data_IF_763685887365
#
_entry.id   IF_763685887365
#
_cell.length_a   1.000
_cell.length_b   1.000
_cell.length_c   1.000
_cell.angle_alpha   90.00
_cell.angle_beta   90.00
_cell.angle_gamma   90.00
#
_symmetry.space_group_name_H-M   'P 1'
#
loop_
_entity.id
_entity.type
_entity.pdbx_description
1 polymer ?
#
# COMPACT_ATOMS: atom_id res chain seq x y z
N UNK A 1 -37.05 19.43 0.89
CA UNK A 1 -37.12 19.17 -0.41
C UNK A 1 -36.25 18.74 -1.64
N UNK A 2 -35.40 17.54 -1.00
CA UNK A 2 -34.33 17.51 -2.11
C UNK A 2 -34.67 16.63 -3.42
N UNK A 3 -34.28 17.77 -4.32
CA UNK A 3 -34.61 17.28 -5.42
C UNK A 3 -33.98 15.88 -5.73
N UNK A 4 -34.23 14.82 -5.55
CA UNK A 4 -34.07 13.35 -6.45
C UNK A 4 -33.81 14.06 -7.55
N UNK A 5 -32.33 14.59 -8.76
CA UNK A 5 -32.03 14.48 -9.21
C UNK A 5 -32.55 12.87 -9.91
N UNK A 6 -33.34 12.66 -10.76
CA UNK A 6 -33.17 10.95 -10.88
C UNK A 6 -31.62 10.55 -11.58
N UNK A 7 -30.93 9.77 -11.51
CA UNK A 7 -29.41 9.69 -11.78
C UNK A 7 -29.66 9.12 -13.51
N UNK A 8 -28.97 9.81 -14.60
CA UNK A 8 -29.04 10.10 -15.69
C UNK A 8 -28.19 8.42 -16.46
N UNK A 9 -29.46 7.28 -16.51
CA UNK A 9 -28.83 6.55 -16.96
C UNK A 9 -28.60 5.75 -18.28
N UNK A 10 -27.12 5.76 -18.64
CA UNK A 10 -26.39 5.49 -19.77
C UNK A 10 -26.24 3.97 -20.26
N UNK A 11 -26.28 3.79 -21.26
CA UNK A 11 -26.22 2.25 -22.09
C UNK A 11 -24.86 2.37 -22.97
N UNK A 12 -24.73 1.03 -23.20
CA UNK A 12 -23.44 0.60 -23.75
C UNK A 12 -23.50 1.65 -24.67
N UNK A 13 -23.73 1.36 -25.60
CA UNK A 13 -24.37 2.13 -27.12
C UNK A 13 -23.91 3.67 -27.40
N UNK A 14 -24.89 4.05 -26.10
CA UNK A 14 -24.23 5.61 -25.70
C UNK A 14 -23.17 6.13 -25.29
N UNK A 15 -22.14 5.52 -24.31
CA UNK A 15 -20.84 5.68 -23.81
C UNK A 15 -19.90 5.52 -25.13
N UNK A 16 -19.64 4.36 -25.49
CA UNK A 16 -18.84 3.80 -26.85
C UNK A 16 -19.24 4.61 -27.74
N UNK A 17 -20.61 5.04 -28.18
CA UNK A 17 -20.80 5.95 -29.42
C UNK A 17 -19.79 7.29 -29.09
N UNK A 18 -19.52 7.85 -27.94
CA UNK A 18 -18.72 8.56 -27.57
C UNK A 18 -17.38 8.32 -28.16
N UNK A 19 -17.00 7.50 -28.29
CA UNK A 19 -15.13 7.45 -28.95
C UNK A 19 -15.51 7.36 -30.34
N UNK A 20 -13.95 7.47 -30.81
CA UNK A 20 -13.36 8.23 -31.86
C UNK A 20 -13.56 6.31 -32.24
N UNK A 21 -13.68 5.71 -33.59
CA UNK A 21 -13.46 4.38 -34.66
C UNK A 21 -11.54 4.43 -33.71
N UNK A 22 -10.67 4.91 -33.78
CA UNK A 22 -9.28 4.75 -33.48
C UNK A 22 -9.58 3.90 -31.60
N UNK A 23 -10.11 4.96 -31.24
CA UNK A 23 -10.56 4.45 -29.78
C UNK A 23 -11.64 3.01 -29.45
N UNK A 24 -11.98 2.72 -30.59
CA UNK A 24 -12.64 1.62 -30.23
C UNK A 24 -11.73 0.22 -30.67
N UNK A 25 -11.33 0.56 -31.48
CA UNK A 25 -10.37 -0.10 -32.22
C UNK A 25 -9.40 -0.81 -31.18
N UNK A 26 -8.93 0.16 -30.59
CA UNK A 26 -7.89 -0.32 -28.96
C UNK A 26 -8.16 -0.80 -28.17
N UNK A 27 -9.65 -0.77 -27.55
CA UNK A 27 -10.34 -1.06 -26.62
C UNK A 27 -10.63 -2.53 -27.19
N UNK A 28 -10.72 -2.91 -29.09
CA UNK A 28 -10.85 -4.27 -28.69
C UNK A 28 -9.32 -5.03 -28.77
N UNK A 29 -8.41 -4.40 -29.08
CA UNK A 29 -6.97 -5.23 -28.46
C UNK A 29 -7.26 -5.50 -27.47
N UNK A 30 -6.67 -4.82 -26.90
CA UNK A 30 -7.49 -5.20 -24.90
C UNK A 30 -8.44 -5.88 -24.41
N UNK A 31 -9.45 -6.45 -25.14
CA UNK A 31 -10.40 -7.14 -25.06
C UNK A 31 -10.04 -8.38 -26.08
N UNK A 32 -9.35 -8.48 -26.79
CA UNK A 32 -9.28 -9.30 -27.30
C UNK A 32 -10.24 -9.79 -28.32
N UNK A 33 -10.98 -9.02 -28.80
CA UNK A 33 -12.10 -9.06 -29.44
C UNK A 33 -11.84 -8.96 -31.06
N UNK A 34 -12.60 -9.73 -31.77
CA UNK A 34 -12.19 -9.61 -33.70
C UNK A 34 -13.36 -8.83 -34.13
N UNK A 35 -12.78 -7.86 -34.78
CA UNK A 35 -13.26 -7.03 -35.68
C UNK A 35 -12.75 -6.91 -37.02
N UNK A 36 -13.63 -6.83 -38.14
CA UNK A 36 -13.26 -6.63 -39.69
C UNK A 36 -12.55 -5.44 -39.85
N UNK A 37 -11.08 -5.39 -40.48
CA UNK A 37 -9.99 -4.08 -40.38
C UNK A 37 -10.96 -2.84 -41.15
N UNK A 38 -12.17 -3.33 -41.58
CA UNK A 38 -12.91 -2.12 -42.32
C UNK A 38 -14.50 -2.43 -41.36
N UNK A 39 -14.75 -2.80 -40.67
CA UNK A 39 -15.99 -2.72 -39.75
C UNK A 39 -16.44 -1.37 -39.73
N UNK A 40 -17.34 -1.47 -39.62
CA UNK A 40 -18.52 0.27 -39.30
C UNK A 40 -18.21 0.55 -37.71
N UNK A 41 -18.57 1.24 -37.70
CA UNK A 41 -18.33 2.10 -35.87
C UNK A 41 -19.59 1.34 -34.86
N UNK A 42 -20.53 0.99 -36.03
CA UNK A 42 -22.06 0.33 -34.84
C UNK A 42 -21.31 -1.11 -34.48
N UNK A 43 -20.87 -1.82 -36.01
CA UNK A 43 -20.29 -3.65 -35.76
C UNK A 43 -19.38 -3.33 -34.43
N UNK A 44 -18.29 -2.44 -34.58
CA UNK A 44 -17.35 -2.66 -33.30
C UNK A 44 -17.94 -2.51 -31.82
N UNK A 45 -19.07 -1.29 -31.82
CA UNK A 45 -19.66 -0.84 -30.23
C UNK A 45 -20.35 -2.71 -30.04
N UNK A 46 -21.00 -2.51 -30.99
CA UNK A 46 -21.84 -4.39 -30.95
C UNK A 46 -21.42 -5.48 -30.28
N UNK A 47 -19.88 -5.46 -31.13
CA UNK A 47 -18.91 -6.72 -30.82
C UNK A 47 -18.35 -6.07 -29.27
N UNK A 48 -18.17 -4.95 -29.08
CA UNK A 48 -17.24 -4.98 -27.75
C UNK A 48 -18.66 -5.07 -26.37
N UNK A 49 -20.06 -4.19 -26.96
CA UNK A 49 -20.84 -4.27 -25.97
C UNK A 49 -21.37 -5.94 -26.00
N UNK A 50 -21.09 -7.00 -26.51
CA UNK A 50 -21.78 -8.26 -26.28
C UNK A 50 -20.30 -9.05 -25.39
N UNK A 51 -19.04 -8.28 -25.88
CA UNK A 51 -18.11 -8.85 -24.94
C UNK A 51 -18.41 -8.58 -23.32
N UNK A 52 -18.41 -7.03 -23.21
CA UNK A 52 -18.25 -6.07 -21.82
C UNK A 52 -19.70 -6.90 -21.18
N UNK A 53 -20.40 -7.56 -22.06
CA UNK A 53 -21.30 -8.24 -21.00
C UNK A 53 -21.75 -9.73 -20.88
N UNK A 54 -20.50 -10.07 -21.65
CA UNK A 54 -20.24 -11.52 -20.90
C UNK A 54 -19.96 -11.96 -19.38
N UNK A 55 -20.78 -12.96 -19.11
CA UNK A 55 -21.01 -12.75 -17.93
C UNK A 55 -19.74 -13.46 -16.66
N UNK A 56 -19.30 -14.59 -17.60
CA UNK A 56 -17.68 -15.20 -17.44
C UNK A 56 -16.56 -14.25 -17.09
N UNK A 57 -16.67 -13.38 -17.96
CA UNK A 57 -15.95 -12.44 -17.89
C UNK A 57 -15.82 -11.70 -17.09
N UNK A 58 -16.61 -10.86 -16.86
CA UNK A 58 -17.02 -10.08 -15.97
C UNK A 58 -16.96 -10.90 -14.47
N UNK A 59 -17.18 -12.01 -13.94
CA UNK A 59 -17.18 -12.46 -13.28
C UNK A 59 -15.85 -12.37 -12.68
N UNK A 60 -15.14 -12.91 -13.88
CA UNK A 60 -13.49 -13.04 -13.46
C UNK A 60 -13.10 -11.74 -13.11
N UNK A 61 -12.93 -10.64 -13.68
CA UNK A 61 -12.98 -9.21 -13.28
C UNK A 61 -13.41 -9.36 -11.88
N UNK A 62 -14.71 -9.65 -11.67
CA UNK A 62 -15.09 -9.17 -10.20
C UNK A 62 -14.12 -10.05 -9.12
N UNK A 63 -14.05 -10.94 -9.37
CA UNK A 63 -13.45 -12.22 -8.54
C UNK A 63 -11.97 -11.44 -8.62
N UNK A 64 -11.32 -10.72 -9.34
CA UNK A 64 -9.91 -10.09 -9.68
C UNK A 64 -9.67 -8.67 -8.68
N UNK A 65 -10.88 -8.16 -8.62
CA UNK A 65 -11.11 -6.58 -7.73
C UNK A 65 -10.63 -6.63 -6.36
N UNK A 66 -10.38 -5.87 -6.14
CA UNK A 66 -10.10 -5.60 -4.39
C UNK A 66 -11.43 -5.47 -3.97
N UNK A 67 -11.39 -4.90 -2.25
CA UNK A 67 -12.13 -4.77 -1.58
C UNK A 67 -13.05 -3.33 -2.25
N UNK A 68 -12.07 -2.37 -2.10
CA UNK A 68 -12.32 -1.19 -2.41
C UNK A 68 -12.98 -0.76 -4.00
N UNK A 69 -12.64 -1.28 -4.89
CA UNK A 69 -12.74 -1.40 -6.52
C UNK A 69 -14.09 -1.44 -6.32
N UNK A 70 -14.45 -2.99 -5.68
CA UNK A 70 -16.19 -3.47 -5.58
C UNK A 70 -17.17 -2.08 -5.05
N UNK A 71 -16.85 -1.53 -3.81
CA UNK A 71 -17.46 -0.39 -3.27
C UNK A 71 -17.18 0.98 -3.97
N UNK A 72 -16.22 1.53 -5.00
CA UNK A 72 -16.25 2.21 -5.98
C UNK A 72 -17.51 1.74 -7.00
N UNK A 73 -17.40 0.63 -7.44
CA UNK A 73 -18.28 0.01 -8.71
C UNK A 73 -19.64 0.53 -8.27
N UNK A 74 -20.05 -0.05 -6.98
CA UNK A 74 -21.46 0.28 -6.23
C UNK A 74 -22.18 1.75 -5.93
N UNK A 75 -20.74 2.30 -5.67
CA UNK A 75 -21.04 3.63 -5.52
C UNK A 75 -21.41 4.65 -7.01
N UNK A 76 -20.89 3.82 -8.31
CA UNK A 76 -21.10 4.66 -9.27
C UNK A 76 -22.30 4.06 -9.76
N UNK A 77 -22.60 3.18 -9.29
CA UNK A 77 -24.22 2.26 -10.23
C UNK A 77 -25.39 3.04 -9.16
N UNK A 78 -24.98 3.59 -8.13
CA UNK A 78 -26.22 4.37 -6.62
C UNK A 78 -26.27 5.30 -6.62
N UNK A 79 -24.85 6.31 -6.89
CA UNK A 79 -25.03 7.96 -7.57
C UNK A 79 -24.01 8.48 -8.18
N UNK A 80 -24.40 9.59 -8.67
CA UNK A 80 -23.58 10.47 -9.55
C UNK A 80 -22.49 10.93 -8.84
N UNK A 81 -21.19 10.33 -9.67
CA UNK A 81 -20.17 10.43 -9.09
C UNK A 81 -19.39 11.43 -9.65
N UNK A 82 -18.95 12.67 -9.62
CA UNK A 82 -17.92 13.18 -10.27
C UNK A 82 -16.52 13.65 -9.77
N UNK A 83 -15.89 13.33 -10.77
CA UNK A 83 -14.42 12.71 -10.92
C UNK A 83 -13.77 14.11 -11.19
N UNK A 84 -11.85 14.64 -10.59
CA UNK A 84 -11.49 15.25 -11.45
C UNK A 84 -11.12 14.86 -12.80
N UNK A 85 -10.22 15.09 -13.68
CA UNK A 85 -9.41 14.64 -14.74
C UNK A 85 -8.57 13.66 -14.60
N UNK A 86 -7.33 13.64 -13.43
CA UNK A 86 -6.90 12.92 -13.37
C UNK A 86 -6.60 12.43 -11.84
N UNK A 87 -7.71 12.22 -11.06
CA UNK A 87 -8.26 11.08 -10.53
C UNK A 87 -7.70 9.72 -11.33
N UNK A 88 -7.54 9.38 -10.11
CA UNK A 88 -6.58 7.95 -9.85
C UNK A 88 -7.78 7.41 -9.64
N UNK A 89 -9.04 7.34 -9.08
CA UNK A 89 -10.40 6.46 -8.67
C UNK A 89 -10.76 5.76 -9.85
N UNK A 90 -11.57 4.22 -9.79
CA UNK A 90 -12.18 3.68 -10.24
C UNK A 90 -11.02 3.32 -11.52
N UNK A 91 -9.66 3.14 -11.34
CA UNK A 91 -8.31 3.31 -12.37
C UNK A 91 -8.53 1.74 -13.06
N UNK A 92 -8.98 0.85 -11.86
CA UNK A 92 -9.37 -0.93 -12.13
C UNK A 92 -9.96 -0.81 -13.46
N UNK A 93 -11.75 -0.66 -12.69
CA UNK A 93 -12.76 -0.63 -13.88
C UNK A 93 -12.55 0.21 -15.27
N UNK A 94 -11.94 1.25 -14.95
CA UNK A 94 -11.79 2.40 -16.58
C UNK A 94 -10.82 1.80 -17.34
N UNK A 95 -9.79 1.22 -16.91
CA UNK A 95 -8.84 0.07 -17.51
C UNK A 95 -9.48 -1.42 -18.69
N UNK A 96 -10.72 -1.93 -17.38
CA UNK A 96 -11.15 -3.31 -17.82
C UNK A 96 -13.21 -2.86 -18.68
N UNK A 97 -12.77 -1.47 -19.60
CA UNK A 97 -13.84 -0.81 -19.99
C UNK A 97 -15.49 -1.16 -19.19
N UNK A 98 -15.28 -1.12 -17.90
CA UNK A 98 -16.72 -1.42 -17.11
C UNK A 98 -17.31 -0.05 -17.04
N UNK A 99 -16.24 0.65 -16.24
CA UNK A 99 -16.54 2.33 -15.83
C UNK A 99 -16.40 3.68 -16.97
N UNK A 100 -16.87 4.29 -17.45
CA UNK A 100 -16.78 5.12 -18.34
C UNK A 100 -16.94 6.76 -17.72
N UNK A 101 -16.33 7.53 -18.09
CA UNK A 101 -16.20 8.73 -17.73
C UNK A 101 -16.56 9.70 -18.95
N UNK A 102 -17.80 10.95 -18.15
CA UNK A 102 -18.31 11.52 -19.34
C UNK A 102 -17.64 13.09 -19.30
N UNK A 103 -17.60 13.60 -20.22
CA UNK A 103 -17.26 15.01 -20.63
C UNK A 103 -17.19 16.18 -19.52
N UNK A 104 -18.18 15.72 -18.49
CA UNK A 104 -17.96 16.38 -17.71
C UNK A 104 -17.57 15.78 -16.61
N UNK A 105 -17.19 14.92 -16.53
CA UNK A 105 -16.72 14.46 -15.17
C UNK A 105 -17.25 13.20 -14.49
N UNK A 106 -18.53 13.38 -15.07
CA UNK A 106 -19.18 11.66 -14.10
C UNK A 106 -19.27 10.54 -14.73
N UNK A 107 -19.11 9.85 -13.50
CA UNK A 107 -18.51 8.66 -13.43
C UNK A 107 -19.80 7.74 -13.73
N UNK A 108 -19.90 6.84 -15.00
CA UNK A 108 -20.95 6.13 -15.36
C UNK A 108 -20.24 4.52 -15.39
N UNK A 109 -21.68 3.65 -14.80
CA UNK A 109 -21.83 2.47 -15.04
C UNK A 109 -22.72 1.93 -15.92
N UNK A 110 -22.62 1.44 -17.43
CA UNK A 110 -23.56 1.14 -18.39
C UNK A 110 -25.22 0.10 -18.02
N UNK A 111 -26.02 0.79 -17.89
CA UNK A 111 -27.33 -0.16 -17.72
C UNK A 111 -27.23 -1.36 -17.71
N UNK A 112 -26.89 -1.78 -18.75
CA UNK A 112 -26.93 -3.48 -19.02
C UNK A 112 -25.30 -4.19 -18.48
N UNK A 113 -24.24 -3.44 -17.90
CA UNK A 113 -23.54 -4.07 -17.64
C UNK A 113 -23.91 -3.84 -15.89
N UNK A 114 -24.65 -2.97 -15.13
CA UNK A 114 -24.92 -3.27 -13.88
C UNK A 114 -25.98 -4.08 -14.18
N UNK A 115 -26.87 -4.23 -14.63
CA UNK A 115 -27.71 -5.80 -14.87
C UNK A 115 -27.13 -6.39 -14.75
N UNK A 116 -25.86 -7.16 -15.03
CA UNK A 116 -25.21 -8.62 -15.49
C UNK A 116 -24.44 -8.61 -13.89
N UNK A 117 -23.86 -7.28 -13.52
CA UNK A 117 -23.56 -7.23 -12.04
C UNK A 117 -23.95 -7.53 -11.04
N UNK A 118 -25.73 -7.17 -10.90
CA UNK A 118 -26.29 -7.57 -10.27
C UNK A 118 -27.00 -8.68 -10.21
N UNK A 119 -26.92 -9.37 -11.51
CA UNK A 119 -27.02 -10.85 -11.45
C UNK A 119 -26.28 -11.81 -10.79
N UNK A 120 -24.89 -11.44 -11.23
CA UNK A 120 -23.98 -12.18 -11.13
C UNK A 120 -23.70 -11.71 -9.19
N UNK A 121 -23.95 -10.81 -8.71
CA UNK A 121 -24.07 -10.59 -7.11
C UNK A 121 -24.89 -11.36 -6.37
N UNK A 122 -25.92 -11.73 -6.79
CA UNK A 122 -26.56 -12.52 -6.12
C UNK A 122 -26.69 -13.82 -6.72
N UNK A 123 -25.91 -14.48 -6.99
CA UNK A 123 -25.17 -15.71 -7.50
C UNK A 123 -24.70 -16.04 -6.32
N UNK A 124 -25.24 -16.94 -5.66
CA UNK A 124 -24.65 -17.53 -3.81
C UNK A 124 -23.47 -18.30 -4.02
N UNK A 125 -22.64 -18.96 -5.04
CA UNK A 125 -21.45 -19.29 -5.31
C UNK A 125 -20.51 -17.83 -5.69
N UNK A 126 -20.86 -17.18 -6.41
CA UNK A 126 -19.85 -16.17 -6.45
C UNK A 126 -20.20 -15.42 -5.02
N UNK A 127 -21.11 -15.03 -4.62
CA UNK A 127 -20.65 -14.68 -3.02
C UNK A 127 -19.89 -14.76 -1.84
N UNK A 128 -19.93 -16.46 -2.13
CA UNK A 128 -19.12 -17.53 -1.12
C UNK A 128 -17.75 -16.97 -1.54
N UNK A 129 -17.22 -17.26 -3.08
CA UNK A 129 -16.12 -16.96 -3.78
C UNK A 129 -15.53 -15.62 -3.00
N UNK A 130 -16.21 -14.23 -3.43
CA UNK A 130 -15.74 -13.15 -2.89
C UNK A 130 -15.64 -13.59 -1.48
N UNK A 131 -16.77 -13.69 -0.97
CA UNK A 131 -16.26 -13.43 1.01
C UNK A 131 -15.09 -14.21 1.35
N UNK A 132 -14.32 -15.16 0.84
CA UNK A 132 -12.86 -15.47 0.87
C UNK A 132 -11.98 -14.62 0.47
N UNK A 133 -12.40 -14.56 -1.01
CA UNK A 133 -11.08 -13.40 -1.84
C UNK A 133 -11.37 -11.89 -0.99
N UNK A 134 -12.00 -11.77 -0.23
CA UNK A 134 -11.89 -10.40 0.61
C UNK A 134 -11.43 -10.57 1.85
N UNK A 135 -11.22 -11.44 2.35
CA UNK A 135 -10.36 -12.04 3.07
C UNK A 135 -8.36 -12.56 2.91
N UNK A 136 -8.47 -13.13 1.81
CA UNK A 136 -7.68 -13.42 1.08
C UNK A 136 -6.52 -12.17 0.76
N UNK A 137 -7.40 -10.98 0.26
CA UNK A 137 -6.99 -9.41 -0.35
C UNK A 137 -6.56 -8.46 0.76
N UNK A 138 -7.06 -8.74 1.57
CA UNK A 138 -6.63 -7.89 3.23
C UNK A 138 -6.08 -8.66 3.81
N UNK A 139 -5.96 -9.63 4.26
CA UNK A 139 -4.53 -9.97 4.93
C UNK A 139 -3.53 -10.33 4.10
N UNK A 140 -3.32 -10.54 2.34
CA UNK A 140 -2.23 -9.78 1.51
C UNK A 140 -1.94 -8.64 1.55
N UNK A 141 -2.70 -7.88 1.52
CA UNK A 141 -2.26 -6.20 2.17
C UNK A 141 -1.87 -5.91 3.02
N UNK A 142 -2.10 -6.63 4.41
CA UNK A 142 -1.32 -6.34 5.58
C UNK A 142 -0.60 -6.86 5.54
N UNK A 143 -0.01 -8.57 5.18
CA UNK A 143 0.92 -8.74 5.21
C UNK A 143 2.17 -8.47 4.48
N UNK A 144 2.12 -7.87 3.48
CA UNK A 144 2.50 -7.34 2.41
C UNK A 144 3.33 -5.42 2.59
N UNK A 145 2.33 -5.30 3.17
CA UNK A 145 2.57 -4.17 3.72
C UNK A 145 4.11 -4.01 5.34
N UNK A 146 3.06 -4.92 5.92
CA UNK A 146 4.43 -5.24 7.13
C UNK A 146 5.55 -5.87 6.81
N UNK A 147 5.60 -7.22 6.07
CA UNK A 147 6.57 -7.68 5.67
C UNK A 147 7.64 -7.32 4.36
N UNK A 148 6.74 -6.99 3.42
CA UNK A 148 7.36 -7.02 1.78
C UNK A 148 7.60 -8.47 1.08
N UNK A 149 7.83 -9.47 1.80
CA UNK A 149 8.02 -10.75 1.64
C UNK A 149 7.08 -11.01 2.68
N UNK A 150 6.51 -12.45 1.96
CA UNK A 150 5.95 -13.67 3.04
C UNK A 150 6.03 -14.71 2.50
N UNK A 151 6.32 -15.75 2.94
CA UNK A 151 6.28 -17.54 2.46
C UNK A 151 4.78 -17.75 2.32
N UNK A 152 4.51 -18.38 1.28
CA UNK A 152 2.81 -18.68 1.36
C UNK A 152 2.27 -19.68 2.64
N UNK A 153 3.32 -20.69 2.85
CA UNK A 153 3.09 -21.13 3.87
C UNK A 153 2.46 -20.56 5.43
N UNK A 154 3.29 -19.59 5.75
CA UNK A 154 3.22 -18.79 6.80
C UNK A 154 2.26 -17.59 7.05
N UNK A 155 1.78 -17.31 5.39
CA UNK A 155 0.50 -16.52 5.04
C UNK A 155 -0.55 -17.54 5.41
N UNK A 156 -0.62 -18.58 4.88
CA UNK A 156 -1.88 -19.06 4.88
C UNK A 156 -1.97 -19.93 6.88
N UNK A 157 -1.08 -20.29 7.63
CA UNK A 157 -0.91 -20.03 9.06
C UNK A 157 -1.64 -19.10 9.53
N UNK A 158 -1.22 -17.86 9.39
CA UNK A 158 -1.92 -17.23 10.24
C UNK A 158 -3.24 -16.36 9.67
N UNK A 159 -3.42 -16.97 8.23
CA UNK A 159 -4.71 -16.59 7.82
C UNK A 159 -5.67 -17.87 8.51
N UNK A 160 -4.96 -18.82 8.35
CA UNK A 160 -6.39 -19.86 8.82
C UNK A 160 -6.26 -19.85 10.89
N UNK A 161 -5.54 -19.59 11.10
CA UNK A 161 -5.08 -19.16 12.35
C UNK A 161 -5.98 -18.48 13.55
N UNK A 162 -6.35 -17.05 12.49
CA UNK A 162 -6.76 -16.04 13.25
C UNK A 162 -8.16 -15.85 11.91
N UNK A 163 -8.76 -16.54 11.29
CA UNK A 163 -10.25 -16.83 10.82
C UNK A 163 -10.93 -18.09 10.64
N UNK A 164 -10.06 -19.35 11.00
CA UNK A 164 -10.58 -20.64 10.36
C UNK A 164 -11.07 -20.81 9.45
N UNK A 165 -11.21 -19.99 8.06
CA UNK A 165 -11.16 -21.21 7.16
C UNK A 165 -10.74 -21.38 6.22
N UNK A 166 -9.88 -22.30 7.19
CA UNK A 166 -9.29 -23.55 6.33
C UNK A 166 -9.01 -23.59 4.58
N UNK A 167 -8.31 -22.46 4.69
CA UNK A 167 -7.69 -22.17 3.04
C UNK A 167 -6.50 -22.98 3.21
N UNK A 168 -6.45 -23.31 1.78
CA UNK A 168 -5.01 -24.15 1.03
C UNK A 168 -4.74 -23.42 -0.09
N UNK A 169 -3.16 -24.25 -0.19
CA UNK A 169 -2.06 -23.49 -1.10
C UNK A 169 -2.69 -23.27 -2.30
N UNK A 170 -2.92 -23.97 -3.12
CA UNK A 170 -3.18 -24.67 -4.43
C UNK A 170 -4.67 -23.33 -4.55
N UNK A 171 -5.50 -23.15 -3.75
CA UNK A 171 -6.91 -22.04 -3.46
C UNK A 171 -6.12 -21.11 -3.56
N UNK A 172 -5.09 -21.07 -3.26
CA UNK A 172 -4.95 -19.05 -2.95
C UNK A 172 -3.59 -19.07 -4.37
N UNK A 173 -2.61 -20.08 -4.42
CA UNK A 173 -1.98 -20.31 -5.43
C UNK A 173 -2.67 -20.00 -7.26
N UNK A 174 -4.05 -20.52 -7.28
CA UNK A 174 -5.17 -20.61 -8.96
C UNK A 174 -5.54 -19.09 -8.47
N UNK A 175 -5.99 -18.54 -7.49
CA UNK A 175 -6.45 -16.99 -7.57
C UNK A 175 -5.67 -16.11 -7.44
N UNK A 176 -4.32 -15.69 -7.26
CA UNK A 176 -3.25 -15.05 -7.39
C UNK A 176 -2.57 -15.06 -8.47
N UNK A 177 -2.58 -16.63 -9.36
CA UNK A 177 -2.64 -16.65 -10.84
C UNK A 177 -3.78 -15.90 -12.06
N UNK A 178 -4.72 -16.36 -11.59
CA UNK A 178 -6.37 -15.80 -12.23
C UNK A 178 -6.23 -14.10 -11.95
N UNK A 179 -6.23 -13.84 -10.69
CA UNK A 179 -5.84 -12.32 -10.62
C UNK A 179 -4.52 -11.36 -11.05
N UNK A 180 -3.55 -11.99 -11.67
CA UNK A 180 -2.56 -11.85 -12.05
C UNK A 180 -2.90 -11.84 -13.62
N UNK A 181 -3.33 -12.62 -14.24
CA UNK A 181 -3.63 -12.47 -15.67
C UNK A 181 -4.37 -11.44 -15.69
N UNK A 182 -5.64 -10.83 -15.25
CA UNK A 182 -6.59 -9.98 -15.18
C UNK A 182 -5.95 -8.16 -15.21
N UNK A 183 -4.91 -8.05 -13.92
CA UNK A 183 -4.63 -7.16 -13.29
C UNK A 183 -3.59 -6.47 -14.13
N UNK A 184 -3.98 -5.30 -14.88
CA UNK A 184 -2.52 -4.40 -14.99
C UNK A 184 -1.55 -3.92 -14.33
N UNK A 185 -2.43 -3.56 -12.55
CA UNK A 185 -1.59 -2.82 -11.49
C UNK A 185 -1.86 -3.56 -10.66
N UNK A 186 -1.26 -3.90 -9.60
CA UNK A 186 -0.84 -4.93 -8.84
C UNK A 186 0.38 -4.64 -7.70
N UNK A 187 -0.57 -4.46 -6.43
CA UNK A 187 0.01 -4.38 -5.03
C UNK A 187 1.30 -5.34 -4.35
N UNK A 188 1.03 -6.77 -5.01
CA UNK A 188 1.87 -7.63 -4.89
C UNK A 188 1.87 -8.78 -5.88
N UNK A 189 2.23 -9.41 -5.80
CA UNK A 189 2.81 -11.05 -6.93
C UNK A 189 3.28 -11.90 -6.34
N UNK A 190 3.20 -13.27 -6.64
CA UNK A 190 3.39 -14.72 -6.42
C UNK A 190 4.72 -15.67 -7.02
N UNK A 191 6.22 -15.42 -6.07
CA UNK A 191 7.47 -15.81 -7.01
C UNK A 191 7.88 -16.93 -6.17
N UNK A 192 8.51 -17.88 -6.24
CA UNK A 192 9.44 -18.79 -5.65
C UNK A 192 8.64 -18.98 -4.69
N UNK A 193 7.33 -18.94 -3.94
CA UNK A 193 7.21 -19.73 -2.34
C UNK A 193 6.41 -18.52 -1.91
N UNK A 194 6.63 -17.34 -2.09
CA UNK A 194 6.78 -15.95 -1.51
C UNK A 194 5.75 -14.84 -2.43
N UNK A 195 4.50 -14.77 -1.19
CA UNK A 195 4.28 -13.13 -2.01
C UNK A 195 5.09 -12.12 -1.48
N UNK A 196 4.90 -11.19 -2.54
CA UNK A 196 5.98 -10.10 -2.62
C UNK A 196 5.11 -8.87 -2.83
N UNK A 197 5.76 -7.45 -2.40
CA UNK A 197 5.27 -6.32 -2.53
C UNK A 197 5.77 -6.17 -4.12
N UNK A 198 4.69 -5.62 -4.58
CA UNK A 198 5.12 -5.35 -5.91
C UNK A 198 6.38 -4.12 -6.44
N UNK A 199 7.01 -3.44 -5.84
CA UNK A 199 8.29 -2.46 -5.48
C UNK A 199 9.16 -3.69 -5.79
N UNK A 200 9.57 -4.69 -5.66
CA UNK A 200 10.20 -5.89 -5.92
C UNK A 200 10.37 -6.69 -7.36
N UNK A 201 9.32 -6.42 -8.08
CA UNK A 201 8.92 -6.93 -9.29
C UNK A 201 10.00 -6.94 -10.39
N UNK A 202 10.67 -7.74 -11.02
CA UNK A 202 12.03 -6.75 -11.40
C UNK A 202 11.34 -7.14 -13.24
N UNK A 203 11.60 -5.40 -13.75
CA UNK A 203 11.52 -5.12 -15.01
C UNK A 203 12.25 -5.38 -15.41
N UNK A 204 12.79 -6.07 -17.23
CA UNK A 204 13.33 -6.00 -18.09
C UNK A 204 14.20 -4.93 -18.73
N UNK A 205 14.03 -3.49 -17.72
CA UNK A 205 14.90 -2.47 -18.14
C UNK A 205 15.44 -2.04 -16.97
N UNK A 206 15.59 -3.09 -16.07
CA UNK A 206 17.05 -2.34 -15.32
C UNK A 206 17.10 -1.82 -14.02
N UNK A 207 16.26 -1.61 -13.47
CA UNK A 207 15.92 -0.70 -11.74
C UNK A 207 14.96 -1.52 -11.11
N UNK A 208 15.17 -2.34 -10.72
CA UNK A 208 14.18 -3.20 -9.65
C UNK A 208 15.04 -4.07 -8.81
N UNK A 209 14.94 -3.47 -7.58
CA UNK A 209 15.30 -4.51 -6.43
C UNK A 209 14.97 -5.88 -6.41
N UNK A 210 15.90 -6.47 -6.32
CA UNK A 210 15.52 -7.83 -6.26
C UNK A 210 15.72 -8.60 -4.92
N UNK A 211 14.18 -9.14 -4.42
CA UNK A 211 13.44 -9.51 -3.86
C UNK A 211 14.71 -10.35 -2.74
N UNK A 212 15.35 -11.18 -3.56
CA UNK A 212 16.33 -12.19 -2.85
C UNK A 212 17.22 -11.14 -2.06
N UNK A 213 17.54 -10.01 -2.33
CA UNK A 213 18.37 -9.49 -1.51
C UNK A 213 17.47 -9.14 -0.03
N UNK A 214 16.66 -8.90 -0.39
CA UNK A 214 15.57 -8.76 1.50
C UNK A 214 15.69 -10.03 1.79
N UNK A 215 15.40 -11.35 1.08
CA UNK A 215 15.27 -12.25 1.88
C UNK A 215 17.04 -12.52 1.94
N UNK A 216 17.83 -12.32 1.58
CA UNK A 216 19.07 -12.67 1.96
C UNK A 216 19.84 -11.70 3.87
N UNK A 217 18.98 -10.86 3.71
CA UNK A 217 19.39 -9.72 4.73
C UNK A 217 18.28 -10.24 6.19
N UNK A 218 17.10 -10.51 5.94
CA UNK A 218 15.90 -11.17 6.86
C UNK A 218 16.24 -12.11 7.06
N UNK A 219 17.57 -13.60 6.57
CA UNK A 219 18.02 -14.32 6.81
C UNK A 219 16.79 -15.79 7.71
N UNK A 220 17.20 -16.54 8.56
CA UNK A 220 16.22 -17.53 8.87
C UNK A 220 15.61 -16.54 10.02
N UNK A 221 14.65 -15.27 10.01
CA UNK A 221 14.51 -14.72 10.91
C UNK A 221 13.14 -15.19 11.11
N UNK A 222 12.67 -15.62 12.23
CA UNK A 222 10.63 -15.89 12.25
C UNK A 222 10.01 -14.87 11.93
N UNK A 223 9.18 -14.78 11.82
CA UNK A 223 8.20 -13.54 11.28
C UNK A 223 7.26 -13.24 12.77
N UNK A 224 7.56 -11.90 12.73
CA UNK A 224 6.76 -11.27 14.42
C UNK A 224 4.83 -11.21 13.60
N UNK A 225 4.17 -12.10 14.59
CA UNK A 225 2.77 -12.24 14.03
C UNK A 225 1.92 -11.78 14.98
N UNK A 226 1.22 -10.24 14.96
CA UNK A 226 0.65 -10.11 15.51
C UNK A 226 -0.78 -10.27 15.71
N UNK A 227 -1.67 -9.72 16.72
CA UNK A 227 -3.19 -9.85 16.67
C UNK A 227 -3.90 -9.60 15.68
N UNK A 228 -4.67 -10.56 15.33
CA UNK A 228 -5.92 -9.62 14.02
C UNK A 228 -5.92 -8.20 14.08
N UNK A 229 -6.13 -8.04 15.30
CA UNK A 229 -7.27 -6.76 14.97
C UNK A 229 -5.69 -5.27 14.88
N UNK A 230 -4.55 -5.76 15.33
CA UNK A 230 -3.04 -4.77 14.94
C UNK A 230 -2.83 -5.29 13.37
N UNK A 231 -2.61 -6.65 12.84
CA UNK A 231 -2.17 -6.82 11.72
C UNK A 231 -2.85 -6.52 10.47
N UNK A 232 -4.68 -5.88 10.96
CA UNK A 232 -5.18 -5.48 9.39
C UNK A 232 -4.77 -4.14 9.36
N UNK A 233 -4.47 -3.25 10.66
CA UNK A 233 -4.20 -1.94 10.47
C UNK A 233 -3.30 -1.61 9.64
N UNK A 234 -2.68 -2.59 9.12
CA UNK A 234 -1.52 -2.92 8.20
C UNK A 234 -2.18 -2.88 6.45
N UNK A 235 -3.89 -3.54 6.57
CA UNK A 235 -4.10 -3.39 4.97
C UNK A 235 -4.72 -1.96 4.70
N UNK A 236 -4.30 -1.44 5.46
CA UNK A 236 -4.08 0.57 5.16
C UNK A 236 -2.09 0.58 4.61
N UNK A 237 -1.88 1.06 3.03
CA UNK A 237 -0.47 1.50 2.60
C UNK A 237 -0.43 2.46 3.62
N UNK A 238 -1.74 3.11 4.09
CA UNK A 238 -0.93 4.77 4.80
C UNK A 238 -0.91 4.42 6.64
N UNK A 239 -0.90 3.59 6.38
CA UNK A 239 -1.19 3.43 8.13
C UNK A 239 -0.15 3.95 8.49
N UNK A 240 0.14 4.87 9.73
CA UNK A 240 1.02 5.16 10.66
C UNK A 240 0.78 4.29 12.04
N UNK A 241 1.48 3.91 13.12
CA UNK A 241 1.75 3.46 14.03
C UNK A 241 2.29 4.94 15.25
N UNK A 242 1.06 5.43 16.26
CA UNK A 242 1.25 6.44 16.72
C UNK A 242 2.05 5.79 17.83
N UNK A 243 3.11 5.52 18.23
CA UNK A 243 3.79 5.13 19.41
C UNK A 243 4.67 6.26 19.90
N UNK A 244 5.37 6.33 21.27
CA UNK A 244 5.91 7.21 21.86
C UNK A 244 6.96 7.81 20.80
N UNK A 245 7.96 7.25 20.14
CA UNK A 245 8.94 7.56 19.34
C UNK A 245 8.40 8.21 18.33
N UNK A 246 7.33 8.19 17.93
CA UNK A 246 6.68 8.75 16.86
C UNK A 246 6.52 10.13 17.32
N UNK A 247 5.54 10.08 18.58
CA UNK A 247 5.32 11.49 18.85
C UNK A 247 6.28 12.30 19.48
N UNK A 248 7.10 11.55 19.71
CA UNK A 248 8.29 12.31 20.64
C UNK A 248 9.25 13.14 19.03
N UNK A 249 9.12 12.16 17.71
CA UNK A 249 9.77 12.94 16.33
C UNK A 249 8.91 14.13 15.83
N UNK A 250 7.65 14.01 15.97
CA UNK A 250 6.46 15.35 15.27
C UNK A 250 6.60 16.25 16.29
N UNK A 251 6.64 15.97 17.49
CA UNK A 251 7.05 16.94 18.69
C UNK A 251 8.63 17.74 18.56
N UNK A 252 9.50 17.13 17.65
CA UNK A 252 10.79 17.90 18.19
C UNK A 252 10.88 18.16 16.81
N UNK A 253 10.03 18.78 15.75
CA UNK A 253 9.93 18.89 14.28
C UNK A 253 8.63 20.39 15.08
N UNK A 254 7.63 20.08 15.81
CA UNK A 254 6.62 21.26 16.12
C UNK A 254 7.82 22.21 17.20
N UNK A 255 8.50 22.29 18.14
CA UNK A 255 8.85 22.95 19.12
C UNK A 255 9.85 23.16 19.01
N UNK A 256 11.28 21.99 18.12
CA UNK A 256 12.25 22.72 18.41
C UNK A 256 12.89 23.02 17.21
N UNK A 257 12.28 22.97 15.99
CA UNK A 257 12.55 23.02 14.35
C UNK A 257 11.45 24.34 14.07
N UNK A 258 10.59 24.61 14.78
CA UNK A 258 9.46 25.39 14.52
C UNK A 258 8.56 25.52 14.08
N UNK A 259 8.31 23.84 13.53
CA UNK A 259 7.01 24.10 12.24
C UNK A 259 5.85 23.82 12.84
N UNK A 260 4.68 24.33 12.50
CA UNK A 260 3.36 24.02 12.96
C UNK A 260 3.17 22.40 12.62
N UNK A 261 1.82 22.40 13.99
CA UNK A 261 1.93 20.96 14.33
C UNK A 261 1.13 20.14 13.04
N UNK A 262 0.39 20.64 12.24
CA UNK A 262 -0.01 19.80 11.06
C UNK A 262 0.88 19.14 10.51
N UNK A 263 1.91 20.56 9.64
CA UNK A 263 3.04 19.99 9.32
C UNK A 263 4.15 19.27 9.27
N UNK A 264 4.18 18.67 11.14
CA UNK A 264 5.12 18.05 11.93
C UNK A 264 4.46 16.88 11.86
N UNK A 265 2.96 16.77 11.95
CA UNK A 265 2.42 15.27 11.52
C UNK A 265 2.48 14.77 10.16
N UNK A 266 2.62 15.46 9.29
CA UNK A 266 2.38 15.22 7.89
C UNK A 266 3.77 14.69 7.56
N UNK A 267 5.12 15.20 7.84
CA UNK A 267 6.64 15.20 7.89
C UNK A 267 6.38 14.11 8.83
N UNK A 268 6.08 13.45 9.96
CA UNK A 268 6.38 12.49 10.66
C UNK A 268 5.88 11.29 10.24
N UNK A 269 4.68 11.02 10.08
CA UNK A 269 3.69 10.52 9.16
C UNK A 269 4.38 9.61 7.59
N UNK A 270 4.69 10.45 6.82
CA UNK A 270 6.18 10.11 5.90
C UNK A 270 6.94 9.59 6.20
N UNK A 271 7.78 10.16 6.93
CA UNK A 271 9.34 9.38 7.32
C UNK A 271 8.88 8.36 8.10
N UNK A 272 7.67 8.09 8.68
CA UNK A 272 7.76 6.84 9.61
C UNK A 272 7.20 5.52 8.25
N UNK A 273 6.45 6.25 7.16
CA UNK A 273 6.06 5.48 6.25
C UNK A 273 7.03 4.67 5.46
N UNK A 274 8.29 5.50 4.61
CA UNK A 274 9.44 5.32 4.51
C UNK A 274 9.91 3.90 5.00
N UNK A 275 10.57 4.18 6.49
CA UNK A 275 11.18 3.87 7.29
C UNK A 275 10.55 2.15 7.50
N UNK A 276 8.93 2.09 7.27
CA UNK A 276 8.30 0.67 6.90
C UNK A 276 8.54 0.38 5.75
N UNK A 277 9.07 1.20 4.56
CA UNK A 277 9.61 0.90 3.47
C UNK A 277 10.89 0.09 3.47
N UNK A 278 11.39 -0.16 4.24
CA UNK A 278 12.91 -0.35 4.10
C UNK A 278 13.90 0.62 3.77
N UNK A 279 13.29 1.88 4.02
CA UNK A 279 14.57 3.36 3.69
C UNK A 279 15.51 3.02 4.45
N UNK A 280 17.28 2.89 4.22
CA UNK A 280 18.28 3.14 5.09
C UNK A 280 18.03 4.97 6.08
N UNK A 281 18.65 4.57 6.97
CA UNK A 281 18.78 6.01 7.75
C UNK A 281 19.30 7.44 7.10
N UNK A 282 20.13 6.64 5.81
CA UNK A 282 20.40 7.73 5.08
C UNK A 282 19.66 8.36 3.91
N UNK A 283 18.72 7.46 3.79
CA UNK A 283 17.44 7.81 2.52
C UNK A 283 16.69 8.65 3.38
N UNK A 284 16.27 8.75 4.81
CA UNK A 284 15.24 9.27 5.63
C UNK A 284 15.98 10.43 5.47
N UNK A 285 17.52 10.84 5.90
CA UNK A 285 18.19 11.88 5.96
C UNK A 285 17.84 13.15 4.75
N UNK A 286 18.13 12.13 3.47
CA UNK A 286 17.89 13.15 2.18
C UNK A 286 16.40 14.04 2.13
N UNK A 287 15.42 12.46 2.50
CA UNK A 287 14.30 12.97 2.53
C UNK A 287 13.48 14.09 3.39
N UNK A 288 14.27 14.16 4.55
CA UNK A 288 13.99 15.54 5.76
C UNK A 288 14.91 16.71 5.15
N UNK A 289 15.98 16.71 4.15
CA UNK A 289 17.17 17.72 3.46
C UNK A 289 15.55 17.90 2.43
N UNK A 290 14.75 17.26 1.46
CA UNK A 290 13.54 17.89 0.76
C UNK A 290 12.35 18.44 1.59
N UNK A 291 12.27 18.58 2.78
CA UNK A 291 11.56 18.64 3.12
C UNK A 291 11.89 20.07 4.28
N UNK A 292 13.52 20.34 4.04
CA UNK A 292 14.03 21.44 4.48
C UNK A 292 14.25 21.79 5.73
N UNK A 293 14.41 20.35 6.17
CA UNK A 293 14.63 20.43 7.98
C UNK A 293 15.97 19.66 7.61
N UNK A 294 17.08 20.54 6.78
CA UNK A 294 18.45 21.14 7.28
C UNK A 294 18.86 22.08 8.13
N UNK A 295 19.38 21.85 9.08
CA UNK A 295 20.12 22.54 10.61
C UNK A 295 21.92 22.80 10.50
N UNK A 296 22.27 23.94 10.41
CA UNK A 296 23.79 24.33 10.77
C UNK A 296 23.82 24.35 12.03
N UNK A 297 22.89 24.56 13.02
CA UNK A 297 23.65 23.79 14.44
C UNK A 297 23.49 22.75 14.95
N UNK A 298 24.93 22.39 15.53
CA UNK A 298 25.34 21.10 15.51
C UNK A 298 24.32 20.37 16.85
N UNK A 299 24.42 21.39 17.76
CA UNK A 299 23.60 20.38 18.89
C UNK A 299 22.27 19.98 18.48
N UNK A 300 21.66 21.12 17.39
CA UNK A 300 20.00 20.40 17.42
C UNK A 300 20.11 19.90 16.38
N UNK A 301 21.08 19.18 15.42
CA UNK A 301 21.36 18.29 14.48
C UNK A 301 21.06 16.93 15.44
N UNK A 302 22.29 16.92 16.39
CA UNK A 302 22.85 16.11 16.95
C UNK A 302 21.37 15.18 17.76
N UNK A 303 20.32 16.21 18.54
CA UNK A 303 19.43 15.88 19.01
C UNK A 303 18.52 15.32 17.67
N UNK A 304 18.04 15.79 16.70
CA UNK A 304 17.44 15.61 15.86
C UNK A 304 17.56 13.73 15.32
N UNK A 305 19.10 13.69 15.17
CA UNK A 305 19.60 12.04 14.54
C UNK A 305 19.10 11.65 15.83
N UNK A 306 19.09 11.65 17.35
CA UNK A 306 18.56 10.88 18.25
C UNK A 306 17.06 10.70 18.10
N UNK A 307 16.30 11.64 17.86
CA UNK A 307 14.86 11.46 17.76
C UNK A 307 14.40 10.69 16.97
N UNK A 308 15.14 10.91 15.72
CA UNK A 308 14.78 9.97 14.52
C UNK A 308 15.40 8.45 14.66
N UNK A 309 16.87 8.59 15.11
CA UNK A 309 16.69 7.23 15.11
C UNK A 309 16.13 6.37 16.15
N UNK A 310 15.85 7.01 17.54
CA UNK A 310 14.21 6.21 18.21
C UNK A 310 13.58 5.74 17.79
N UNK A 311 13.11 6.65 16.50
CA UNK A 311 11.72 6.45 16.20
C UNK A 311 12.01 5.26 15.18
N UNK A 312 13.07 5.16 14.39
CA UNK A 312 13.85 4.10 13.55
C UNK A 312 13.74 2.78 14.05
N UNK A 313 14.38 2.85 15.31
CA UNK A 313 14.66 1.44 16.41
C UNK A 313 13.41 0.75 16.61
N UNK A 314 12.45 1.49 16.92
CA UNK A 314 11.03 1.24 16.97
C UNK A 314 9.77 1.27 15.87
N UNK A 315 10.06 1.09 14.79
CA UNK A 315 9.23 1.20 13.76
C UNK A 315 9.69 -0.92 13.18
N UNK A 316 8.52 -0.89 12.94
CA UNK A 316 8.26 -2.42 12.54
C UNK A 316 8.90 -2.21 10.52
N UNK A 317 9.96 -2.95 10.88
CA UNK A 317 10.20 -3.05 9.36
C UNK A 317 10.60 -4.10 8.54
N UNK A 318 10.66 -4.40 7.17
CA UNK A 318 10.88 -5.47 6.56
C UNK A 318 11.87 -6.41 6.80
N UNK A 319 12.87 -5.83 7.19
CA UNK A 319 14.79 -6.40 7.10
C UNK A 319 14.04 -6.96 8.44
N UNK A 320 13.40 -6.76 9.24
CA UNK A 320 13.11 -7.72 10.55
C UNK A 320 11.82 -8.14 10.62
N UNK A 321 11.34 -8.78 9.59
CA UNK A 321 10.42 -9.68 9.43
C UNK A 321 9.33 -9.10 10.08
N UNK A 322 8.97 -7.86 10.21
CA UNK A 322 7.95 -7.05 11.18
C UNK A 322 8.14 -6.98 12.42
N UNK A 323 9.39 -7.12 12.73
CA UNK A 323 9.78 -6.56 14.33
C UNK A 323 10.08 -5.38 14.14
N UNK A 324 10.15 -4.98 15.52
CA UNK A 324 11.18 -3.44 15.91
C UNK A 324 12.93 -3.87 15.74
N UNK A 325 13.52 -2.90 15.55
CA UNK A 325 14.83 -3.14 15.61
C UNK A 325 14.96 -3.85 17.29
N UNK A 326 14.23 -3.19 17.64
CA UNK A 326 14.58 -3.59 19.52
C UNK A 326 14.22 -4.21 19.72
N UNK A 327 13.08 -5.18 19.48
CA UNK A 327 12.34 -6.50 19.49
C UNK A 327 13.22 -7.38 19.21
N UNK A 328 13.73 -7.41 17.69
CA UNK A 328 14.68 -7.77 16.81
C UNK A 328 15.76 -8.50 17.62
N UNK A 329 16.45 -7.60 18.23
CA UNK A 329 17.69 -7.59 18.86
C UNK A 329 17.74 -8.18 20.27
N UNK A 330 16.59 -7.88 21.00
CA UNK A 330 16.33 -8.64 22.15
C UNK A 330 15.80 -10.14 22.14
N UNK A 331 15.73 -10.75 20.81
CA UNK A 331 15.05 -11.63 20.20
C UNK A 331 16.63 -12.61 20.53
N UNK A 332 16.93 -11.74 19.34
CA UNK A 332 18.67 -12.54 19.57
C UNK A 332 19.59 -11.34 18.96
N UNK A 333 20.36 -11.57 20.20
CA UNK A 333 21.71 -10.78 20.71
C UNK A 333 22.46 -10.50 19.59
N UNK A 334 23.07 -11.58 18.93
CA UNK A 334 24.25 -11.51 17.64
C UNK A 334 23.86 -10.60 16.63
N UNK A 335 22.99 -10.35 16.68
CA UNK A 335 22.13 -9.32 15.42
C UNK A 335 22.75 -7.58 15.93
N UNK A 336 22.60 -7.48 17.01
CA UNK A 336 23.15 -6.20 17.44
C UNK A 336 24.65 -5.64 16.91
N UNK A 337 24.85 -6.49 16.33
CA UNK A 337 26.24 -5.86 15.37
C UNK A 337 26.36 -5.68 13.85
N UNK A 338 24.83 -5.91 13.79
CA UNK A 338 24.50 -5.36 11.98
C UNK A 338 23.85 -4.01 11.77
N UNK A 339 23.48 -3.57 13.02
CA UNK A 339 22.76 -2.24 12.97
C UNK A 339 23.79 -1.12 13.63
N UNK A 340 24.67 -1.25 14.71
CA UNK A 340 26.01 -0.53 15.05
C UNK A 340 26.77 0.24 13.38
N UNK A 341 26.94 -1.02 12.36
CA UNK A 341 27.05 -0.53 10.67
C UNK A 341 25.92 0.01 10.40
N UNK A 342 24.83 0.45 10.72
CA UNK A 342 23.57 1.68 10.29
C UNK A 342 23.89 2.90 10.65
N UNK A 343 24.41 2.87 11.78
CA UNK A 343 25.24 4.40 12.62
C UNK A 343 26.33 4.55 12.30
N UNK A 344 27.08 3.75 11.98
CA UNK A 344 27.96 3.95 11.10
C UNK A 344 28.16 4.64 9.81
N UNK A 345 27.27 3.70 8.81
CA UNK A 345 26.68 4.40 7.65
C UNK A 345 26.14 5.95 7.37
N UNK A 346 25.20 6.15 8.14
CA UNK A 346 25.20 7.68 8.58
C UNK A 346 26.21 8.58 8.81
N UNK A 347 27.50 8.08 9.67
CA UNK A 347 28.46 8.34 10.10
C UNK A 347 29.35 8.96 8.53
N UNK A 348 29.45 8.05 7.17
CA UNK A 348 30.45 8.00 6.41
C UNK A 348 29.62 8.97 5.49
N UNK A 349 28.54 9.03 5.01
CA UNK A 349 27.55 9.52 4.50
C UNK A 349 27.10 11.18 4.75
N UNK A 350 27.82 11.29 6.18
CA UNK A 350 27.50 13.10 6.19
C UNK A 350 29.09 13.57 6.58
N UNK A 351 29.70 14.41 5.92
CA UNK A 351 31.20 14.68 6.47
C UNK A 351 30.98 15.78 7.87
N UNK A 352 29.92 16.24 8.27
CA UNK A 352 29.72 17.18 9.00
C UNK A 352 29.86 16.85 10.28
N UNK A 353 29.17 15.22 10.42
CA UNK A 353 29.14 14.57 11.38
C UNK A 353 30.05 13.08 12.00
N UNK A 354 31.69 13.47 11.09
CA UNK A 354 32.11 12.66 11.50
C UNK A 354 32.95 12.25 13.18
N UNK A 355 32.72 13.37 13.99
CA UNK A 355 33.04 12.86 15.35
C UNK A 355 32.12 12.52 16.75
N UNK A 356 30.78 12.90 16.08
CA UNK A 356 29.58 12.35 17.68
C UNK A 356 28.40 11.52 17.19
N UNK A 357 28.35 10.38 16.21
CA UNK A 357 27.48 9.59 16.10
C UNK A 357 27.15 8.58 16.48
N UNK A 358 27.32 8.27 17.88
CA UNK A 358 26.67 7.59 18.95
C UNK A 358 25.69 9.42 19.08
N UNK A 359 24.39 9.23 18.82
CA UNK A 359 23.92 10.40 18.72
C UNK A 359 23.69 10.44 20.40
N UNK A 360 23.60 11.59 20.88
CA UNK A 360 24.33 11.71 22.56
C UNK A 360 23.44 10.86 23.33
N UNK A 361 24.00 9.95 24.14
CA UNK A 361 24.08 9.04 24.97
C UNK A 361 22.51 9.60 25.40
N UNK A 362 21.26 9.01 25.50
CA UNK A 362 20.42 9.88 26.73
C UNK A 362 20.43 9.05 27.85
N UNK A 363 20.52 9.93 28.81
CA UNK A 363 20.23 9.24 30.04
C UNK A 363 18.93 9.39 30.71
N UNK A 364 18.35 8.42 31.47
CA UNK A 364 17.38 8.63 31.87
C UNK A 364 16.81 10.12 32.35
N UNK A 365 17.73 11.06 33.01
CA UNK A 365 17.68 11.82 34.14
C UNK A 365 17.91 13.40 32.73
N UNK A 366 18.16 12.98 31.85
CA UNK A 366 19.10 14.45 30.80
C UNK A 366 17.58 15.13 30.30
N UNK A 367 18.00 16.07 30.16
CA UNK A 367 16.94 17.06 29.23
C UNK A 367 15.89 16.78 27.85
N UNK A 368 14.75 16.02 28.03
CA UNK A 368 14.81 15.22 26.40
C UNK A 368 14.55 16.03 25.48
N UNK A 369 15.55 15.44 24.07
CA UNK A 369 15.88 15.75 23.08
C UNK A 369 14.78 16.57 22.34
N UNK A 370 13.44 15.75 22.44
CA UNK A 370 12.07 16.46 21.92
C UNK A 370 11.70 17.74 22.29
N UNK A 371 12.12 18.72 23.13
CA UNK A 371 12.12 19.57 23.44
C UNK A 371 11.31 20.18 24.16
N UNK A 372 10.68 18.87 24.95
CA UNK A 372 8.98 19.07 25.91
C UNK A 372 9.86 20.06 27.24
N UNK A 373 10.77 19.91 27.41
CA UNK A 373 11.59 20.38 28.77
C UNK A 373 11.54 19.85 30.33
N UNK A 374 11.03 18.21 29.93
CA UNK A 374 11.23 17.38 31.27
C UNK A 374 12.38 16.38 31.06
N UNK A 375 12.71 15.65 31.99
CA UNK A 375 13.88 14.81 32.12
C UNK A 375 13.18 13.73 31.09
N UNK A 376 14.37 13.05 30.51
CA UNK A 376 13.32 12.09 29.55
C UNK A 376 12.78 11.02 29.85
N UNK A 377 12.70 9.99 31.43
CA UNK A 377 12.15 9.19 31.68
C UNK A 377 10.68 9.70 32.32
N UNK A 378 10.62 11.13 32.33
CA UNK A 378 9.41 12.23 32.33
C UNK A 378 8.75 12.10 31.39
N UNK A 379 9.27 12.05 29.98
CA UNK A 379 8.63 12.54 28.46
C UNK A 379 8.70 11.24 27.79
N UNK A 380 10.13 10.97 26.88
CA UNK A 380 9.81 10.13 25.41
C UNK A 380 10.50 9.01 26.43
N UNK A 381 11.49 8.62 27.29
CA UNK A 381 11.64 7.38 28.00
C UNK A 381 10.62 7.21 28.70
N UNK A 382 9.16 7.88 29.14
CA UNK A 382 8.69 7.05 29.67
C UNK A 382 7.77 5.92 29.21
N UNK A 383 8.09 4.60 30.38
CA UNK A 383 7.46 3.37 30.31
C UNK A 383 5.92 3.75 30.62
N UNK A 384 4.87 3.61 30.14
CA UNK A 384 3.56 3.25 30.36
C UNK A 384 3.27 1.97 31.19
N UNK A 385 3.54 1.64 31.95
CA UNK A 385 3.33 0.69 33.13
C UNK A 385 2.09 0.04 32.56
#
# INVERSE_FOLDING_TARGET
MKNQSENKVYTLAEVLGKHTIAELKQMTQVLEVKVLSKAKKQEIIDALSAKLLDKELLTAWLLAAGKQEIEELELAMAEDVVIAEESGRFYYWRNLPVVFVTGDGVVVVPSETAAVYNEIKSDSEYAQKRSRINVFDEYLMACVNLYRAIDITTFLSIVNGQTGMNAKRPELESWLKDREAVRGQQMYFFEGGYILSEEYRTKKEGEVVDYHQLLERQGAMSYYIPAKSELLRYADPYYVEKTPSYAAFCRFIQVRLGRPENEAAVIGSHIQLIMRHGAMPKDIFAEMERFGLTEENEELMSDFITVMMDMYNNTRMPETRGFTTVEAQKADPSRQKKIASASEIVTSSMPIVKNRIGGKKIYPNDLCPCGSGKKYKKCCGRVNK
#
